data_IF_592309304638
#
_entry.id   IF_592309304638
#
_cell.length_a   1.000
_cell.length_b   1.000
_cell.length_c   1.000
_cell.angle_alpha   90.00
_cell.angle_beta   90.00
_cell.angle_gamma   90.00
#
_symmetry.space_group_name_H-M   'P 1'
#
loop_
_entity.id
_entity.type
_entity.pdbx_description
1 polymer ?
#
# COMPACT_ATOMS: atom_id res chain seq x y z
N UNK A 1 -27.59 13.69 18.47
CA UNK A 1 -26.89 14.77 18.29
C UNK A 1 -25.47 14.04 18.89
N UNK A 2 -24.92 13.31 19.23
CA UNK A 2 -23.78 12.45 19.29
C UNK A 2 -23.58 11.62 17.81
N UNK A 3 -24.28 11.76 16.92
CA UNK A 3 -23.54 11.52 15.67
C UNK A 3 -23.53 12.57 14.75
N UNK A 4 -23.88 13.56 14.58
CA UNK A 4 -23.80 14.76 14.05
C UNK A 4 -22.48 15.12 14.55
N UNK A 5 -22.31 15.00 15.97
CA UNK A 5 -20.88 15.37 16.31
C UNK A 5 -19.63 14.49 15.86
N UNK A 6 -19.88 13.18 15.83
CA UNK A 6 -18.53 12.73 15.37
C UNK A 6 -18.52 12.96 13.83
N UNK A 7 -19.50 13.10 13.02
CA UNK A 7 -19.31 13.45 11.47
C UNK A 7 -19.04 14.81 11.52
N UNK A 8 -19.24 15.85 12.28
CA UNK A 8 -18.23 17.08 12.44
C UNK A 8 -17.06 16.90 12.58
N UNK A 9 -16.46 16.10 13.98
CA UNK A 9 -15.22 15.92 14.09
C UNK A 9 -14.27 14.90 13.07
N UNK A 10 -14.66 14.10 12.22
CA UNK A 10 -14.65 13.75 11.23
C UNK A 10 -14.12 14.35 9.73
N UNK A 11 -14.85 15.35 9.15
CA UNK A 11 -14.88 16.64 8.74
C UNK A 11 -13.71 17.62 8.71
N UNK A 12 -13.74 17.85 10.15
CA UNK A 12 -12.53 18.72 10.61
C UNK A 12 -10.86 18.25 10.60
N UNK A 13 -10.94 16.97 11.17
CA UNK A 13 -9.63 15.81 10.34
C UNK A 13 -9.09 16.24 8.87
N UNK A 14 -10.57 15.78 8.48
CA UNK A 14 -10.29 15.72 6.81
C UNK A 14 -9.52 17.32 6.12
N UNK A 15 -10.48 17.98 6.57
CA UNK A 15 -9.94 19.54 6.29
C UNK A 15 -7.91 19.59 6.69
N UNK A 16 -8.13 19.17 7.90
CA UNK A 16 -6.89 19.16 8.52
C UNK A 16 -5.25 18.61 7.39
N UNK A 17 -5.99 17.12 7.62
CA UNK A 17 -4.92 16.89 6.76
C UNK A 17 -4.80 16.61 5.58
N UNK A 18 -5.72 17.60 4.94
CA UNK A 18 -5.45 18.27 3.11
C UNK A 18 -5.52 19.57 3.32
N UNK A 19 -5.37 20.27 3.95
CA UNK A 19 -5.18 21.61 3.96
C UNK A 19 -4.02 22.01 5.11
N UNK A 20 -3.53 21.17 6.01
CA UNK A 20 -2.22 21.58 6.43
C UNK A 20 -0.78 21.22 5.78
N UNK A 21 -1.24 20.10 5.38
CA UNK A 21 -0.19 19.05 4.18
C UNK A 21 0.10 18.86 3.01
N UNK A 22 1.35 18.92 2.46
CA UNK A 22 1.36 18.28 0.97
C UNK A 22 1.78 17.41 0.74
N UNK A 23 1.04 16.21 1.55
CA UNK A 23 1.53 14.85 1.18
C UNK A 23 0.57 14.52 -0.17
N UNK A 24 -0.14 14.76 -0.43
CA UNK A 24 -1.07 14.36 -2.42
C UNK A 24 0.18 15.19 -3.10
N UNK A 25 0.34 16.10 -3.22
CA UNK A 25 1.02 16.58 -4.55
C UNK A 25 2.45 15.75 -3.72
N UNK A 26 3.48 15.45 -2.90
CA UNK A 26 4.37 15.07 -2.69
C UNK A 26 4.25 13.49 -3.58
N UNK A 27 3.19 12.84 -3.03
CA UNK A 27 3.02 11.42 -3.87
C UNK A 27 2.62 11.76 -4.93
N UNK A 28 2.42 12.71 -6.16
CA UNK A 28 1.89 12.81 -7.19
C UNK A 28 3.20 13.12 -8.24
N UNK A 29 4.30 13.53 -7.49
CA UNK A 29 5.52 14.36 -7.93
C UNK A 29 6.24 12.77 -8.37
N UNK A 30 6.42 11.74 -7.09
CA UNK A 30 6.96 10.92 -7.12
C UNK A 30 6.58 9.50 -7.70
N UNK A 31 4.67 9.65 -8.05
CA UNK A 31 3.99 8.44 -8.54
C UNK A 31 3.72 9.08 -9.86
N UNK A 32 3.30 8.11 -11.30
CA UNK A 32 2.67 8.82 -12.11
C UNK A 32 1.16 8.46 -11.85
N UNK A 33 0.24 9.02 -12.72
CA UNK A 33 -1.07 9.20 -12.16
C UNK A 33 -1.84 7.50 -12.49
N UNK A 34 -1.23 6.76 -12.93
CA UNK A 34 -1.48 5.15 -13.46
C UNK A 34 -1.26 4.55 -12.23
N UNK A 35 -0.73 4.98 -11.17
CA UNK A 35 -0.08 4.13 -9.96
C UNK A 35 -0.59 4.99 -8.68
N UNK A 36 -1.45 5.81 -8.95
CA UNK A 36 -1.89 7.20 -8.15
C UNK A 36 -3.78 6.62 -7.87
N UNK A 37 -4.09 6.51 -6.76
CA UNK A 37 -5.33 6.68 -6.60
C UNK A 37 -5.83 8.21 -6.70
N UNK A 38 -7.02 8.03 -6.54
CA UNK A 38 -8.02 9.58 -6.76
C UNK A 38 -7.59 10.15 -5.89
N UNK A 39 -7.66 11.51 -5.43
CA UNK A 39 -7.93 12.49 -4.47
C UNK A 39 -9.14 11.83 -3.61
N UNK A 40 -10.34 11.90 -4.31
CA UNK A 40 -11.56 11.52 -3.44
C UNK A 40 -11.73 10.17 -3.08
N UNK A 41 -10.91 8.95 -3.63
CA UNK A 41 -10.50 7.66 -2.78
C UNK A 41 -9.83 7.80 -1.86
N UNK A 42 -8.81 8.36 -1.42
CA UNK A 42 -8.18 9.03 -0.61
C UNK A 42 -8.69 9.71 0.57
N UNK A 43 -9.65 10.56 -0.15
CA UNK A 43 -10.84 11.48 1.09
C UNK A 43 -11.97 10.17 1.51
N UNK A 44 -12.38 9.98 0.73
CA UNK A 44 -13.06 7.92 1.44
C UNK A 44 -12.53 7.66 2.24
N UNK A 45 -11.20 6.91 1.85
CA UNK A 45 -10.31 6.04 2.65
C UNK A 45 -10.28 6.66 3.76
N UNK A 46 -9.51 7.81 4.21
CA UNK A 46 -9.48 8.80 5.58
C UNK A 46 -10.61 8.61 6.20
N UNK A 47 -11.50 9.08 5.48
CA UNK A 47 -13.15 9.35 6.38
C UNK A 47 -13.63 8.28 6.88
N UNK A 48 -13.60 7.04 6.14
CA UNK A 48 -14.43 5.54 6.33
C UNK A 48 -13.69 4.43 6.58
N UNK A 49 -12.60 4.62 6.30
CA UNK A 49 -11.34 3.41 6.98
C UNK A 49 -10.97 3.56 8.06
N UNK A 50 -10.69 3.93 9.29
CA UNK A 50 -10.05 4.34 10.31
C UNK A 50 -8.86 3.45 10.97
N UNK A 51 -8.66 2.35 10.16
CA UNK A 51 -7.09 2.01 10.16
C UNK A 51 -6.31 2.67 8.87
N UNK A 52 -6.78 3.04 8.08
CA UNK A 52 -6.24 4.20 7.02
C UNK A 52 -5.20 5.24 7.35
N UNK A 53 -4.23 5.47 7.53
CA UNK A 53 -3.63 6.48 8.30
C UNK A 53 -2.34 7.08 7.42
N UNK A 54 -2.17 8.45 7.58
CA UNK A 54 -0.86 8.99 6.88
C UNK A 54 0.39 9.43 7.89
N UNK A 55 1.54 9.20 7.91
CA UNK A 55 2.71 9.31 8.47
C UNK A 55 3.37 10.01 7.69
N UNK A 56 3.75 11.26 8.14
CA UNK A 56 4.24 12.54 7.30
C UNK A 56 5.43 13.01 7.85
N UNK A 57 6.63 13.26 7.27
CA UNK A 57 7.99 14.52 7.89
C UNK A 57 8.66 15.35 6.43
N UNK A 58 9.18 15.70 6.73
CA UNK A 58 10.00 16.89 6.05
C UNK A 58 10.80 15.61 4.79
N UNK A 59 10.93 14.46 5.08
CA UNK A 59 11.60 13.94 4.17
C UNK A 59 10.82 12.97 4.05
N UNK A 60 9.62 12.50 4.45
CA UNK A 60 9.04 11.36 3.86
C UNK A 60 7.50 11.60 3.88
N UNK A 61 6.94 10.42 3.07
CA UNK A 61 5.35 10.10 3.32
C UNK A 61 5.20 8.68 3.42
N UNK A 62 4.32 8.06 4.49
CA UNK A 62 3.80 7.26 4.30
C UNK A 62 1.91 7.11 4.59
N UNK A 63 2.08 6.18 3.38
CA UNK A 63 0.11 6.13 3.68
C UNK A 63 0.18 4.27 3.95
N UNK A 64 -0.70 3.76 5.19
CA UNK A 64 -0.54 3.19 5.36
C UNK A 64 -2.12 2.42 6.16
N UNK A 65 -2.22 0.80 5.69
CA UNK A 65 -3.12 0.59 6.78
C UNK A 65 -3.01 -0.43 7.55
N UNK A 66 -3.24 -0.27 8.78
CA UNK A 66 -2.77 -0.65 9.85
C UNK A 66 -3.82 -1.77 10.79
N UNK A 67 -3.71 -3.25 10.69
CA UNK A 67 -4.30 -4.11 11.26
C UNK A 67 -4.30 -4.28 12.48
N UNK A 68 -4.83 -5.23 13.31
CA UNK A 68 -4.26 -5.95 15.24
C UNK A 68 -3.01 -6.35 14.30
N UNK A 69 -2.57 -7.01 13.84
CA UNK A 69 -1.85 -8.00 13.07
C UNK A 69 -0.86 -7.64 11.74
N UNK A 70 -0.97 -6.95 10.97
CA UNK A 70 -0.35 -6.64 10.12
C UNK A 70 -0.37 -4.80 9.86
N UNK A 71 0.83 -4.45 8.82
CA UNK A 71 0.55 -3.52 8.42
C UNK A 71 0.87 -3.42 6.96
N UNK A 72 0.38 -2.89 6.04
CA UNK A 72 0.04 -3.06 4.74
C UNK A 72 0.51 -1.53 4.77
N UNK A 73 2.28 -1.41 4.13
CA UNK A 73 2.23 -0.16 3.41
C UNK A 73 1.76 0.24 1.62
N UNK A 74 0.86 1.26 1.22
CA UNK A 74 0.40 1.20 0.26
C UNK A 74 1.21 2.37 -0.36
N UNK A 75 1.08 3.48 0.05
CA UNK A 75 2.56 3.89 -0.33
C UNK A 75 3.82 4.42 0.72
N UNK A 76 4.82 4.41 0.19
CA UNK A 76 5.90 5.31 0.84
C UNK A 76 6.95 6.24 0.03
N UNK A 77 7.38 7.38 0.15
CA UNK A 77 8.23 7.89 -0.61
C UNK A 77 8.97 8.46 0.78
N UNK A 78 10.37 8.50 0.07
CA UNK A 78 11.60 9.18 0.71
C UNK A 78 12.24 10.06 0.06
N UNK A 79 12.48 11.37 0.28
CA UNK A 79 12.79 12.81 -0.46
C UNK A 79 14.27 12.15 -1.69
N UNK A 80 14.36 12.45 -2.62
CA UNK A 80 15.55 11.99 -3.41
C UNK A 80 16.83 13.03 -2.59
N UNK A 81 16.52 13.89 -2.00
CA UNK A 81 17.58 15.04 -1.76
C UNK A 81 18.08 14.24 0.38
N UNK A 82 17.09 13.17 0.36
CA UNK A 82 17.95 11.88 1.99
C UNK A 82 18.10 10.99 1.34
N UNK A 83 18.01 10.42 0.27
CA UNK A 83 18.00 9.37 -0.58
C UNK A 83 19.75 8.84 0.22
N UNK A 84 20.01 7.82 1.00
CA UNK A 84 21.26 7.28 1.63
C UNK A 84 21.44 7.74 2.88
N UNK A 85 20.80 8.93 3.17
CA UNK A 85 21.11 9.40 4.84
C UNK A 85 20.33 8.45 5.98
N UNK A 86 19.36 7.69 4.92
CA UNK A 86 19.27 6.19 6.28
C UNK A 86 17.41 6.61 6.63
N UNK A 87 17.09 7.45 6.08
CA UNK A 87 15.45 8.09 6.30
C UNK A 87 14.53 6.62 5.97
N UNK A 88 14.62 6.00 4.95
CA UNK A 88 13.67 5.09 4.91
C UNK A 88 13.98 3.66 5.70
N UNK A 89 15.03 3.70 6.31
CA UNK A 89 15.60 3.00 7.26
C UNK A 89 14.76 3.38 8.87
N UNK A 90 14.71 4.71 8.82
CA UNK A 90 14.34 5.03 10.12
C UNK A 90 12.44 5.07 10.02
N UNK A 91 12.25 5.15 9.12
CA UNK A 91 10.60 5.12 8.98
C UNK A 91 10.43 3.42 9.01
N UNK A 92 11.02 2.67 8.36
CA UNK A 92 10.69 1.07 8.61
C UNK A 92 11.06 0.92 9.53
N UNK A 93 12.03 1.09 10.47
CA UNK A 93 12.21 0.82 12.11
C UNK A 93 10.99 1.48 12.69
N UNK A 94 10.40 2.01 12.53
CA UNK A 94 9.43 2.82 13.23
C UNK A 94 8.38 1.88 12.78
N UNK A 95 7.79 2.04 11.78
CA UNK A 95 6.83 0.58 11.63
C UNK A 95 6.89 -0.79 12.13
N UNK A 96 8.14 -1.24 12.17
CA UNK A 96 8.71 -2.42 12.70
C UNK A 96 8.07 -2.33 14.46
N UNK A 97 8.31 -1.45 14.91
CA UNK A 97 8.61 -1.35 16.67
C UNK A 97 6.96 -1.69 16.98
N UNK A 98 6.03 -1.46 16.05
CA UNK A 98 4.75 -2.12 16.48
C UNK A 98 4.55 -3.41 16.66
N UNK A 99 5.56 -4.19 16.44
CA UNK A 99 5.44 -5.41 16.29
C UNK A 99 4.54 -6.36 15.37
N UNK A 100 4.26 -5.68 14.97
CA UNK A 100 2.76 -5.95 13.49
C UNK A 100 3.89 -6.91 12.11
N UNK A 101 3.16 -7.61 11.89
CA UNK A 101 3.44 -7.96 10.33
C UNK A 101 3.53 -6.49 9.46
N UNK A 102 4.56 -6.45 8.61
CA UNK A 102 4.45 -5.70 7.51
C UNK A 102 4.96 -5.98 5.94
N UNK A 103 3.26 -5.46 5.12
CA UNK A 103 3.21 -6.06 3.79
C UNK A 103 3.55 -5.51 2.89
N UNK A 104 3.75 -4.85 1.75
CA UNK A 104 4.19 -4.19 0.86
C UNK A 104 4.05 -5.12 -0.62
N UNK A 105 3.70 -4.24 -1.58
CA UNK A 105 3.95 -4.18 -3.01
C UNK A 105 5.15 -3.30 -3.69
N UNK A 106 5.70 -4.51 -4.25
CA UNK A 106 7.23 -4.13 -5.14
C UNK A 106 7.03 -4.43 -6.44
N UNK A 107 7.03 -3.38 -7.02
CA UNK A 107 7.38 -3.87 -8.42
C UNK A 107 8.69 -4.77 -8.89
N UNK A 108 8.50 -5.71 -9.42
CA UNK A 108 9.36 -6.88 -9.86
C UNK A 108 10.93 -6.31 -10.63
N UNK A 109 11.59 -6.29 -10.56
CA UNK A 109 12.61 -5.79 -11.56
C UNK A 109 12.62 -5.78 -12.75
N UNK A 110 12.80 -4.53 -13.81
CA UNK A 110 12.83 -4.63 -14.46
C UNK A 110 14.06 -3.66 -15.49
N UNK A 111 14.46 -3.99 -16.65
CA UNK A 111 15.42 -3.43 -17.34
C UNK A 111 14.96 -1.69 -17.83
N UNK A 112 13.92 -1.77 -17.83
CA UNK A 112 13.24 -0.28 -17.91
C UNK A 112 12.98 0.78 -16.54
N UNK A 113 13.46 0.26 -15.22
CA UNK A 113 13.86 0.94 -14.19
C UNK A 113 14.81 0.74 -13.70
N UNK A 114 16.30 1.51 -13.88
CA UNK A 114 17.73 1.01 -13.14
C UNK A 114 17.30 0.71 -11.82
N UNK A 115 16.24 1.51 -10.94
CA UNK A 115 16.67 1.46 -9.89
C UNK A 115 15.73 0.24 -9.16
N UNK A 116 14.54 -0.15 -9.87
CA UNK A 116 13.83 -1.64 -9.33
C UNK A 116 14.80 -2.25 -8.61
N UNK A 117 16.00 -2.70 -8.93
CA UNK A 117 16.70 -3.44 -8.29
C UNK A 117 17.42 -3.15 -6.77
N UNK A 118 18.18 -1.84 -7.21
CA UNK A 118 17.80 -1.23 -5.64
C UNK A 118 16.99 -1.39 -4.63
N UNK A 119 15.44 -1.09 -5.42
CA UNK A 119 14.02 -1.18 -4.24
C UNK A 119 13.96 -2.41 -4.05
N UNK A 120 14.01 -3.66 -4.80
CA UNK A 120 14.16 -4.99 -4.26
C UNK A 120 15.72 -5.22 -3.03
N UNK A 121 16.87 -4.80 -3.25
CA UNK A 121 17.76 -5.17 -2.78
C UNK A 121 17.60 -4.33 -1.40
N UNK A 122 16.91 -3.19 -1.28
CA UNK A 122 16.76 -2.53 0.23
C UNK A 122 15.87 -2.98 1.13
N UNK A 123 14.45 -4.01 0.21
CA UNK A 123 13.26 -4.49 1.80
C UNK A 123 14.04 -6.18 1.49
N UNK A 124 14.37 -6.71 0.46
CA UNK A 124 14.83 -8.12 0.66
C UNK A 124 16.48 -8.32 1.46
N UNK A 125 17.35 -7.25 1.14
CA UNK A 125 18.90 -7.84 1.89
C UNK A 125 18.89 -6.99 2.89
N UNK A 126 18.68 -5.59 3.29
CA UNK A 126 18.47 -4.78 4.20
C UNK A 126 17.82 -4.27 4.84
N UNK A 127 16.65 -4.90 4.84
CA UNK A 127 15.55 -4.71 5.66
C UNK A 127 14.57 -6.21 6.06
N UNK A 128 15.04 -7.50 5.66
CA UNK A 128 14.67 -8.73 5.89
C UNK A 128 13.58 -8.70 5.46
N UNK A 129 12.84 -8.20 4.04
CA UNK A 129 11.35 -8.79 3.75
C UNK A 129 11.56 -10.07 2.98
N UNK A 130 10.78 -10.84 3.04
CA UNK A 130 10.65 -12.03 2.57
C UNK A 130 9.70 -12.00 0.84
N UNK A 131 10.22 -11.82 -0.24
CA UNK A 131 8.98 -12.17 -1.34
C UNK A 131 8.55 -13.12 -1.08
N UNK A 132 6.61 -13.07 -1.44
CA UNK A 132 6.26 -14.01 -1.13
C UNK A 132 5.62 -15.02 -2.27
N UNK A 133 5.40 -16.64 -2.68
CA UNK A 133 4.91 -17.00 -2.96
C UNK A 133 3.59 -16.96 -3.83
N UNK A 134 3.41 -15.68 -3.69
CA UNK A 134 1.51 -14.95 -3.66
C UNK A 134 1.82 -14.28 -5.43
N UNK A 135 1.17 -14.58 -6.35
CA UNK A 135 0.52 -13.76 -7.82
C UNK A 135 0.19 -12.71 -7.58
N UNK A 136 0.57 -11.43 -7.74
CA UNK A 136 -0.79 -10.33 -7.54
C UNK A 136 -0.72 -9.79 -8.95
N UNK A 137 -2.04 -9.52 -9.83
CA UNK A 137 -2.30 -8.82 -10.91
C UNK A 137 -3.48 -7.71 -10.70
N UNK A 138 -3.16 -6.58 -11.01
CA UNK A 138 -4.82 -5.97 -10.64
C UNK A 138 -5.04 -4.48 -12.05
N UNK A 139 -5.78 -4.77 -12.79
CA UNK A 139 -6.01 -3.72 -13.68
C UNK A 139 -6.43 -2.21 -12.80
N UNK A 140 -5.86 -1.33 -13.17
CA UNK A 140 -6.00 0.18 -12.88
C UNK A 140 -7.58 0.76 -13.11
N UNK A 141 -7.88 1.32 -12.15
CA UNK A 141 -9.67 1.75 -12.42
C UNK A 141 -9.09 2.63 -12.90
N UNK A 142 -8.38 3.51 -13.66
CA UNK A 142 -8.36 4.38 -14.30
C UNK A 142 -7.76 4.28 -15.91
N UNK A 143 -6.62 4.17 -15.51
CA UNK A 143 -6.12 3.41 -17.22
C UNK A 143 -6.17 2.22 -17.45
N UNK A 144 -6.91 1.12 -17.11
CA UNK A 144 -6.92 -0.50 -17.99
C UNK A 144 -5.80 -0.80 -17.95
N UNK A 145 -4.93 -0.22 -17.62
CA UNK A 145 -3.59 -1.56 -17.58
C UNK A 145 -3.54 -2.47 -16.36
N UNK A 146 -2.68 -3.21 -16.99
CA UNK A 146 -2.65 -4.26 -16.00
C UNK A 146 -1.43 -4.21 -15.09
N UNK A 147 -1.27 -3.45 -14.00
CA UNK A 147 -0.08 -4.00 -12.96
C UNK A 147 0.26 -4.91 -12.12
N UNK A 148 1.34 -5.34 -12.26
CA UNK A 148 1.93 -6.57 -11.42
C UNK A 148 2.76 -6.14 -10.48
N UNK A 149 2.35 -6.75 -9.25
CA UNK A 149 3.87 -6.46 -8.41
C UNK A 149 3.99 -8.20 -7.45
N UNK A 150 4.95 -8.20 -7.07
CA UNK A 150 5.48 -8.78 -6.14
C UNK A 150 5.19 -8.38 -4.63
N UNK A 151 4.41 -9.48 -4.08
CA UNK A 151 4.28 -9.11 -2.72
C UNK A 151 5.68 -9.62 -1.91
N UNK A 152 5.94 -8.86 -0.59
CA UNK A 152 6.87 -8.80 0.30
C UNK A 152 6.03 -8.41 1.70
N UNK A 153 6.98 -9.51 2.67
CA UNK A 153 6.23 -9.92 3.92
C UNK A 153 7.81 -9.61 5.17
N UNK A 154 7.90 -8.04 6.10
CA UNK A 154 8.35 -8.46 7.10
C UNK A 154 7.18 -9.09 8.46
N UNK A 155 7.68 -9.89 9.35
CA UNK A 155 7.57 -10.31 10.76
C UNK A 155 8.37 -10.71 11.49
N UNK A 156 8.04 -10.36 12.68
CA UNK A 156 9.03 -10.77 13.86
C UNK A 156 8.74 -12.48 14.18
N UNK A 157 8.09 -12.92 13.66
CA UNK A 157 8.13 -14.70 13.54
C UNK A 157 7.84 -14.84 12.04
N UNK A 158 7.93 -16.16 12.03
CA UNK A 158 7.56 -16.96 10.58
C UNK A 158 6.36 -16.37 10.24
N UNK A 159 5.39 -16.06 9.11
CA UNK A 159 4.65 -15.96 8.45
C UNK A 159 4.55 -16.89 7.05
N UNK A 160 3.39 -17.51 6.90
CA UNK A 160 3.34 -18.86 6.09
C UNK A 160 2.69 -17.32 4.79
N UNK A 161 2.63 -18.43 3.80
CA UNK A 161 2.33 -17.45 1.97
C UNK A 161 0.98 -17.37 2.05
N UNK A 162 -0.09 -18.70 2.48
CA UNK A 162 -1.52 -18.71 2.85
C UNK A 162 -1.66 -17.51 3.85
N UNK A 163 -0.90 -16.83 5.08
CA UNK A 163 -1.26 -16.24 5.73
C UNK A 163 -1.21 -14.59 5.49
N UNK A 164 -0.37 -14.64 4.41
CA UNK A 164 -0.23 -12.96 3.41
C UNK A 164 -1.30 -13.00 2.75
N UNK A 165 -1.72 -14.29 1.72
CA UNK A 165 -2.96 -14.25 1.08
C UNK A 165 -3.48 -13.87 1.63
N UNK A 166 -3.76 -13.89 2.42
CA UNK A 166 -5.51 -13.92 3.12
C UNK A 166 -5.35 -12.23 3.60
N UNK A 167 -4.36 -11.92 4.42
CA UNK A 167 -4.56 -10.45 4.38
C UNK A 167 -4.27 -9.78 2.99
N UNK A 168 -3.64 -9.86 2.37
CA UNK A 168 -3.73 -9.36 0.79
C UNK A 168 -5.46 -9.34 0.54
N UNK A 169 -5.72 -10.39 0.51
CA UNK A 169 -7.16 -10.44 0.27
C UNK A 169 -8.17 -9.70 0.99
N UNK A 170 -7.81 -9.24 2.00
CA UNK A 170 -8.30 -8.32 3.30
C UNK A 170 -8.41 -6.48 2.82
N UNK A 171 -6.61 -6.21 2.68
CA UNK A 171 -6.01 -4.71 1.92
C UNK A 171 -6.92 -4.74 0.45
N UNK A 172 -6.83 -5.79 -0.54
CA UNK A 172 -7.40 -5.33 -1.79
C UNK A 172 -9.07 -5.26 -1.48
N UNK A 173 -9.59 -5.75 -0.35
CA UNK A 173 -11.23 -5.76 -0.47
C UNK A 173 -11.28 -4.23 0.19
N UNK A 174 -10.52 -4.15 1.18
CA UNK A 174 -10.90 -2.71 2.38
C UNK A 174 -10.18 -1.40 2.01
N UNK A 175 -9.11 -1.29 1.08
CA UNK A 175 -8.27 -0.67 0.35
C UNK A 175 -8.39 -0.58 -0.98
N UNK A 176 -8.51 -0.90 -1.82
CA UNK A 176 -7.51 -1.23 -3.42
C UNK A 176 -9.04 -0.89 -4.25
N UNK A 177 -10.29 -1.99 -3.47
CA UNK A 177 -11.49 -2.21 -4.39
C UNK A 177 -12.68 -1.69 -3.48
N UNK A 178 -12.05 -0.81 -2.49
CA UNK A 178 -13.04 -0.23 -1.15
C UNK A 178 -13.99 0.95 -2.25
N UNK A 179 -15.23 0.82 -2.35
CA UNK A 179 -15.95 2.00 -3.18
C UNK A 179 -15.70 2.12 -4.70
N UNK A 180 -15.29 1.56 -4.89
CA UNK A 180 -14.71 1.39 -6.29
C UNK A 180 -15.22 1.37 -7.52
N UNK A 181 -17.41 1.30 -7.21
CA UNK A 181 -17.90 1.27 -7.80
C UNK A 181 -18.44 2.50 -7.95
N UNK A 182 -18.67 3.31 -6.75
CA UNK A 182 -19.33 4.54 -6.66
C UNK A 182 -17.82 5.59 -6.84
N UNK A 183 -17.06 5.35 -6.78
CA UNK A 183 -16.06 6.80 -7.45
C UNK A 183 -15.74 6.50 -8.71
N UNK A 184 -15.52 5.33 -9.47
CA UNK A 184 -15.27 5.36 -10.28
C UNK A 184 -16.09 4.85 -11.62
N UNK A 185 -17.37 4.18 -10.99
CA UNK A 185 -18.36 3.53 -11.87
C UNK A 185 -17.87 2.09 -12.64
N UNK A 186 -17.30 1.55 -11.87
CA UNK A 186 -16.68 0.19 -12.66
C UNK A 186 -16.50 -0.36 -11.32
N UNK A 187 -17.11 -2.24 -11.71
CA UNK A 187 -17.21 -3.25 -10.74
C UNK A 187 -15.19 -3.41 -10.84
N UNK A 188 -14.90 -3.31 -9.07
CA UNK A 188 -13.79 -4.04 -8.95
C UNK A 188 -13.77 -5.80 -9.35
N UNK A 189 -12.51 -5.63 -9.79
CA UNK A 189 -12.04 -7.76 -10.12
C UNK A 189 -12.34 -8.21 -9.13
N UNK A 190 -12.91 -9.90 -9.09
CA UNK A 190 -13.26 -10.36 -8.20
C UNK A 190 -11.40 -11.02 -7.44
N UNK A 191 -11.25 -10.66 -6.35
CA UNK A 191 -10.50 -10.98 -5.50
C UNK A 191 -9.61 -12.07 -5.86
N UNK A 192 -10.38 -13.23 -6.17
CA UNK A 192 -9.36 -14.32 -7.24
C UNK A 192 -9.17 -14.47 -8.17
N UNK A 193 -9.21 -13.39 -9.13
CA UNK A 193 -8.33 -12.90 -10.80
C UNK A 193 -7.49 -12.21 -10.27
N UNK A 194 -7.44 -11.35 -8.77
CA UNK A 194 -5.92 -10.40 -8.37
C UNK A 194 -5.29 -11.41 -7.73
N UNK A 195 -5.68 -12.17 -6.82
CA UNK A 195 -4.63 -12.41 -5.97
C UNK A 195 -4.59 -14.23 -5.83
N UNK A 196 -3.46 -14.72 -5.90
CA UNK A 196 -3.71 -16.36 -6.01
C UNK A 196 -2.16 -16.86 -5.15
N UNK A 197 -2.07 -18.00 -4.82
CA UNK A 197 -0.45 -18.69 -4.38
C UNK A 197 -0.41 -19.12 -5.91
N UNK A 198 1.11 -18.62 -6.43
CA UNK A 198 2.14 -19.15 -7.80
C UNK A 198 2.03 -21.19 -8.17
N UNK A 199 1.98 -21.26 -6.37
CA UNK A 199 2.13 -23.13 -6.51
C UNK A 199 0.37 -23.83 -7.12
N UNK A 200 -0.41 -22.74 -6.72
CA UNK A 200 -1.91 -23.30 -7.05
C UNK A 200 -2.25 -23.55 -9.03
N UNK A 201 -1.79 -22.36 -9.32
CA UNK A 201 -1.76 -22.50 -11.01
C UNK A 201 -0.53 -22.86 -11.57
N UNK A 202 0.63 -23.07 -11.28
CA UNK A 202 1.19 -24.33 -11.43
C UNK A 202 0.91 -25.57 -11.84
N UNK A 203 0.06 -25.74 -10.92
CA UNK A 203 -0.11 -27.08 -10.84
C UNK A 203 -1.62 -27.71 -12.17
N UNK A 204 -2.41 -26.18 -12.28
CA UNK A 204 -3.53 -26.19 -13.31
C UNK A 204 -2.84 -26.48 -14.81
N UNK A 205 -1.85 -25.41 -14.87
CA UNK A 205 -1.01 -25.24 -16.05
C UNK A 205 -0.13 -26.66 -16.82
N UNK A 206 -0.22 -28.01 -16.03
CA UNK A 206 0.43 -29.01 -16.13
C UNK A 206 -0.36 -29.91 -16.42
#
# INVERSE_FOLDING_TARGET
MLMQRGESLKASLIEEVFSSSNWYNRLREYFPEREMKSRKHFEILFQEQAMYKLMEGPDYVVVYFEQQDYIFIDYIIVSGTSRGKGVGSIVLNELKSKGKAIILEVEPVSEEDPDSEKRVRFYEERHNFKKMNIGYERIHNITSELNKMDIFCWSQAPVSDSWVLERMQEIYLEVHAYKVEEIYGRNPQPVSEVLWLKESREKIAQ
#
